data_IF_882342560024
#
_entry.id   IF_882342560024
#
_cell.length_a   1.000
_cell.length_b   1.000
_cell.length_c   1.000
_cell.angle_alpha   90.00
_cell.angle_beta   90.00
_cell.angle_gamma   90.00
#
_symmetry.space_group_name_H-M   'P 1'
#
loop_
_entity.id
_entity.type
_entity.pdbx_description
1 polymer ?
#
# COMPACT_ATOMS: atom_id res chain seq x y z
N UNK A 1 -16.17 -16.53 5.52
CA UNK A 1 -15.88 -15.15 5.90
C UNK A 1 -14.09 -14.99 5.72
N UNK A 2 -13.03 -15.68 5.98
CA UNK A 2 -12.11 -15.71 5.84
C UNK A 2 -11.02 -16.02 4.49
N UNK A 3 -11.83 -16.27 3.76
CA UNK A 3 -11.10 -16.40 2.55
C UNK A 3 -11.00 -15.37 1.34
N UNK A 4 -11.56 -14.23 1.39
CA UNK A 4 -10.97 -12.94 0.61
C UNK A 4 -11.01 -11.67 1.53
N UNK A 5 -10.60 -10.71 1.10
CA UNK A 5 -10.37 -9.02 1.19
C UNK A 5 -9.54 -8.93 2.40
N UNK A 6 -9.78 -8.01 3.52
CA UNK A 6 -8.90 -7.97 5.01
C UNK A 6 -9.47 -9.14 5.88
N UNK A 7 -10.35 -10.11 6.02
CA UNK A 7 -10.64 -11.11 6.52
C UNK A 7 -9.18 -12.52 6.01
N UNK A 8 -9.24 -12.29 5.24
CA UNK A 8 -8.05 -13.54 4.72
C UNK A 8 -6.68 -12.65 5.24
N UNK A 9 -6.51 -11.13 4.83
CA UNK A 9 -5.18 -11.27 5.12
C UNK A 9 -5.12 -11.17 7.03
N UNK A 10 -5.77 -10.74 7.47
CA UNK A 10 -6.15 -10.67 8.80
C UNK A 10 -5.94 -12.22 9.64
N UNK A 11 -6.32 -13.41 8.79
CA UNK A 11 -6.18 -14.66 9.03
C UNK A 11 -4.68 -14.94 8.45
N UNK A 12 -3.85 -14.92 7.30
CA UNK A 12 -2.84 -14.81 6.92
C UNK A 12 -1.93 -14.36 8.05
N UNK A 13 -1.96 -13.37 8.64
CA UNK A 13 -1.29 -12.34 9.77
C UNK A 13 -1.44 -13.14 10.74
N UNK A 14 -2.42 -13.53 11.56
CA UNK A 14 -2.56 -13.93 12.82
C UNK A 14 -2.15 -15.60 12.68
N UNK A 15 -1.52 -16.17 11.63
CA UNK A 15 -0.89 -17.11 11.60
C UNK A 15 0.85 -17.13 11.46
N UNK A 16 0.92 -15.57 11.85
CA UNK A 16 2.26 -15.08 11.40
C UNK A 16 2.91 -14.70 12.89
N UNK A 17 4.58 -15.26 13.17
CA UNK A 17 4.73 -14.32 14.39
C UNK A 17 5.81 -13.04 13.81
N UNK A 18 6.25 -12.15 14.73
CA UNK A 18 7.09 -10.72 13.90
C UNK A 18 8.36 -10.61 14.86
N UNK A 19 9.23 -9.57 14.75
CA UNK A 19 10.15 -9.14 15.88
C UNK A 19 9.09 -8.49 16.49
N UNK A 20 9.44 -8.12 17.70
CA UNK A 20 9.47 -7.65 18.92
C UNK A 20 9.08 -5.73 18.73
N UNK A 21 10.48 -5.50 17.75
CA UNK A 21 10.27 -4.07 16.89
C UNK A 21 9.19 -3.32 16.53
N UNK A 22 8.01 -4.47 15.85
CA UNK A 22 6.83 -4.24 14.94
C UNK A 22 5.96 -4.25 15.83
N UNK A 23 5.98 -4.28 17.63
CA UNK A 23 4.56 -3.90 18.10
C UNK A 23 4.47 -2.59 18.27
N UNK A 24 3.21 -2.05 18.05
CA UNK A 24 2.42 -1.05 17.81
C UNK A 24 2.90 -0.23 16.70
N UNK A 25 4.04 -0.96 16.15
CA UNK A 25 4.44 0.29 14.41
C UNK A 25 3.53 0.18 13.91
N UNK A 26 3.81 1.61 12.47
CA UNK A 26 2.87 2.25 12.04
C UNK A 26 2.56 1.13 11.07
N UNK A 27 1.36 1.92 10.13
CA UNK A 27 0.99 0.92 9.28
C UNK A 27 1.04 2.02 7.71
N UNK A 28 1.47 1.59 6.75
CA UNK A 28 1.19 2.52 5.19
C UNK A 28 0.29 1.81 4.54
N UNK A 29 -0.79 3.11 4.30
CA UNK A 29 -1.41 2.68 3.03
C UNK A 29 -1.27 3.15 1.94
N UNK A 30 -0.91 2.88 0.72
CA UNK A 30 -1.18 3.54 -0.52
C UNK A 30 -1.64 3.15 -1.47
N UNK A 31 -2.57 3.89 -2.23
CA UNK A 31 -3.75 3.51 -2.91
C UNK A 31 -3.57 4.97 -4.27
N UNK A 32 -4.85 4.58 -5.35
CA UNK A 32 -5.01 5.66 -6.18
C UNK A 32 -5.99 5.74 -6.27
N UNK A 33 -7.48 5.65 -6.00
CA UNK A 33 -8.45 5.51 -5.24
C UNK A 33 -9.12 5.38 -3.86
N UNK A 34 -10.10 6.34 -3.50
CA UNK A 34 -10.73 6.26 -2.21
C UNK A 34 -12.44 5.99 -2.11
N UNK A 35 -12.49 5.08 -1.88
CA UNK A 35 -13.81 4.73 -1.44
C UNK A 35 -15.02 5.87 -0.27
N UNK A 36 -15.82 5.38 -0.22
CA UNK A 36 -16.83 6.14 0.87
C UNK A 36 -16.27 5.59 1.99
N UNK A 37 -15.56 5.82 2.76
CA UNK A 37 -15.33 5.17 4.04
C UNK A 37 -16.09 5.99 5.16
N UNK A 38 -15.81 5.49 6.45
CA UNK A 38 -16.39 6.00 7.89
C UNK A 38 -15.44 5.34 8.54
N UNK A 39 -15.49 5.67 10.06
CA UNK A 39 -14.27 5.87 11.10
C UNK A 39 -14.62 4.25 11.61
N UNK A 40 -15.33 3.49 11.47
CA UNK A 40 -16.26 2.02 11.92
C UNK A 40 -15.39 1.14 11.20
N UNK A 41 -15.15 1.61 9.83
CA UNK A 41 -14.56 0.71 8.93
C UNK A 41 -13.39 0.77 8.99
N UNK A 42 -12.91 2.29 9.30
CA UNK A 42 -10.80 2.18 8.88
C UNK A 42 -10.46 1.54 10.04
N UNK A 43 -11.44 1.40 11.63
CA UNK A 43 -10.67 0.60 12.60
C UNK A 43 -10.85 -0.88 12.43
N UNK A 44 -12.06 -1.32 11.84
CA UNK A 44 -11.87 -2.75 11.31
C UNK A 44 -11.09 -3.31 10.33
N UNK A 45 -10.58 -2.50 9.33
CA UNK A 45 -9.27 -2.40 8.60
C UNK A 45 -8.13 -2.39 9.40
N UNK A 46 -7.91 -1.54 10.05
CA UNK A 46 -7.13 -1.25 10.86
C UNK A 46 -6.37 -2.41 11.70
N UNK A 47 -7.85 -3.06 12.72
CA UNK A 47 -7.61 -4.04 13.07
C UNK A 47 -7.22 -5.59 12.08
N UNK A 48 -7.73 -5.26 10.92
CA UNK A 48 -6.80 -6.56 9.77
C UNK A 48 -5.96 -6.16 9.63
N UNK A 49 -5.14 -4.87 9.48
CA UNK A 49 -4.02 -4.83 8.99
C UNK A 49 -2.68 -4.89 10.29
N UNK A 50 -3.34 -5.16 11.49
CA UNK A 50 -2.85 -4.99 13.15
C UNK A 50 -2.42 -6.33 13.67
N UNK A 51 -2.77 -7.10 12.67
CA UNK A 51 -2.80 -8.78 13.34
C UNK A 51 -1.60 -9.66 13.17
N UNK A 52 -1.01 -10.43 13.94
CA UNK A 52 0.08 -11.03 14.06
C UNK A 52 0.48 -11.22 15.39
N UNK A 53 1.48 -11.77 16.00
CA UNK A 53 1.78 -11.73 17.22
C UNK A 53 3.88 -12.13 17.11
N UNK A 54 4.05 -11.09 18.69
CA UNK A 54 5.73 -11.22 18.29
C UNK A 54 5.97 -12.88 18.70
N UNK A 55 7.40 -13.16 19.00
CA UNK A 55 8.02 -14.16 19.24
C UNK A 55 7.39 -14.60 20.46
N UNK A 56 7.18 -14.26 21.53
CA UNK A 56 6.59 -14.52 23.12
C UNK A 56 5.25 -14.51 23.22
N UNK A 57 4.42 -14.61 22.02
CA UNK A 57 2.96 -14.84 21.27
C UNK A 57 2.32 -13.48 21.73
N UNK A 58 2.75 -12.42 22.15
CA UNK A 58 1.97 -11.32 22.64
C UNK A 58 1.50 -10.68 21.63
N UNK A 59 0.45 -10.16 21.44
CA UNK A 59 -0.28 -9.62 19.73
C UNK A 59 0.54 -8.40 19.57
N UNK A 60 0.90 -8.32 18.15
CA UNK A 60 1.34 -6.39 17.85
C UNK A 60 0.39 -5.70 17.98
N UNK A 61 0.12 -5.52 18.12
CA UNK A 61 -1.25 -4.49 18.76
C UNK A 61 -1.36 -3.55 17.42
N UNK A 62 -2.46 -2.32 18.12
CA UNK A 62 -3.07 -1.80 16.50
C UNK A 62 -1.64 -0.69 16.31
N UNK A 63 -1.66 -0.95 14.61
CA UNK A 63 -0.85 0.02 13.80
C UNK A 63 -1.27 1.35 13.88
N UNK A 64 -0.68 2.64 14.19
CA UNK A 64 -1.54 3.71 13.40
C UNK A 64 -1.52 3.61 11.94
N UNK A 65 -2.71 3.86 11.54
CA UNK A 65 -2.36 4.05 9.71
C UNK A 65 -2.10 5.39 9.27
N UNK A 66 -1.10 5.62 8.18
CA UNK A 66 -0.36 6.90 7.58
C UNK A 66 -1.29 6.63 6.09
N UNK A 67 -2.18 7.31 5.71
CA UNK A 67 -2.45 7.06 4.47
C UNK A 67 -1.83 8.02 3.07
N UNK A 68 -1.20 7.41 2.36
CA UNK A 68 -0.15 7.80 1.17
C UNK A 68 -1.00 8.36 -0.22
N UNK A 69 -1.77 9.46 0.02
CA UNK A 69 -2.41 10.05 -1.08
C UNK A 69 -1.50 11.49 -1.68
N UNK A 70 -1.89 11.35 -3.34
CA UNK A 70 -1.04 12.49 -4.03
C UNK A 70 -1.70 13.99 -3.16
N UNK A 71 -1.08 15.23 -3.16
CA UNK A 71 -1.66 16.36 -3.05
C UNK A 71 -2.57 16.71 -4.31
N UNK A 72 -3.02 18.18 -4.49
CA UNK A 72 -2.88 18.76 -6.05
C UNK A 72 -1.67 19.37 -6.23
N UNK A 73 -1.04 19.48 -5.54
CA UNK A 73 0.59 19.86 -6.11
C UNK A 73 1.52 19.00 -6.52
N UNK A 74 1.16 17.96 -5.81
CA UNK A 74 2.58 16.63 -6.23
C UNK A 74 1.11 16.50 -7.57
N UNK A 75 0.14 16.36 -8.05
CA UNK A 75 -0.63 16.50 -9.57
C UNK A 75 -0.44 17.45 -10.08
N UNK A 76 -0.07 18.70 -9.92
CA UNK A 76 -0.04 19.93 -10.65
C UNK A 76 1.12 19.60 -11.19
N UNK A 77 2.19 19.54 -10.47
CA UNK A 77 3.86 18.76 -10.71
C UNK A 77 3.81 18.16 -11.07
N UNK A 78 3.26 16.77 -11.49
CA UNK A 78 3.45 15.44 -11.99
C UNK A 78 3.89 15.67 -13.46
N UNK A 79 4.49 14.75 -13.79
CA UNK A 79 5.04 14.42 -15.34
C UNK A 79 4.11 14.80 -16.73
N UNK A 80 2.71 14.20 -15.68
CA UNK A 80 1.46 14.32 -17.14
C UNK A 80 0.49 15.58 -16.60
N UNK A 81 1.14 16.43 -15.63
CA UNK A 81 0.05 17.43 -15.23
C UNK A 81 -1.20 17.55 -14.35
N UNK A 82 -1.98 17.74 -14.65
CA UNK A 82 -3.73 17.54 -14.14
C UNK A 82 -3.95 16.27 -14.79
N UNK A 83 -3.19 15.81 -16.16
CA UNK A 83 -3.74 14.43 -16.62
C UNK A 83 -3.76 13.12 -15.93
N UNK A 84 -2.55 13.16 -15.46
CA UNK A 84 -2.63 12.32 -13.75
C UNK A 84 -3.53 12.00 -12.72
N UNK A 85 -4.10 13.29 -12.64
CA UNK A 85 -5.18 13.05 -12.44
C UNK A 85 -6.72 12.10 -12.31
N UNK A 86 -6.84 11.50 -13.73
CA UNK A 86 -7.47 10.88 -14.28
C UNK A 86 -7.43 9.40 -13.36
N UNK A 87 -5.76 9.15 -13.61
CA UNK A 87 -5.24 7.59 -12.31
C UNK A 87 -5.86 7.51 -11.48
N UNK A 88 -6.08 8.32 -10.16
CA UNK A 88 -6.24 8.87 -8.86
C UNK A 88 -7.69 9.78 -8.89
N UNK A 89 -8.82 8.83 -8.81
CA UNK A 89 -9.69 9.00 -8.92
C UNK A 89 -10.32 8.79 -7.30
N UNK A 90 -10.76 9.87 -6.63
CA UNK A 90 -11.34 10.19 -5.71
C UNK A 90 -12.57 11.25 -5.84
N UNK A 91 -13.68 11.51 -5.29
CA UNK A 91 -14.49 12.94 -5.28
C UNK A 91 -14.43 13.91 -3.81
N UNK A 92 -14.60 14.81 -3.80
CA UNK A 92 -14.41 15.57 -2.67
C UNK A 92 -14.91 15.04 -1.62
N UNK A 93 -16.23 14.46 -1.74
CA UNK A 93 -17.22 14.41 -0.90
C UNK A 93 -16.83 13.09 -0.01
N UNK A 94 -15.42 12.42 -0.25
CA UNK A 94 -14.99 10.86 0.20
C UNK A 94 -13.66 11.73 0.52
N UNK A 95 -12.99 12.28 -0.13
CA UNK A 95 -11.51 12.69 0.69
C UNK A 95 -11.57 13.84 1.56
N UNK A 96 -12.85 14.57 1.54
CA UNK A 96 -11.96 15.71 3.05
C UNK A 96 -13.38 15.68 4.10
N UNK A 97 -13.21 14.23 4.34
CA UNK A 97 -13.80 13.35 5.67
C UNK A 97 -13.10 14.03 6.26
N UNK A 98 -13.77 14.75 7.45
CA UNK A 98 -12.77 15.14 8.90
C UNK A 98 -12.05 14.13 9.50
N UNK A 99 -12.37 12.70 9.73
CA UNK A 99 -11.88 12.00 10.19
C UNK A 99 -10.95 11.27 9.55
N UNK A 100 -10.38 11.58 8.17
CA UNK A 100 -9.05 11.54 7.38
C UNK A 100 -8.27 12.09 7.52
N UNK A 101 -8.14 13.35 7.70
CA UNK A 101 -7.33 14.70 8.31
C UNK A 101 -5.92 14.50 9.01
N UNK A 102 -6.02 13.27 10.20
CA UNK A 102 -4.78 12.81 10.61
C UNK A 102 -4.22 11.92 9.95
N UNK A 103 -4.70 11.06 8.68
CA UNK A 103 -4.28 9.84 8.26
C UNK A 103 -3.49 10.66 6.93
N UNK A 104 -3.16 11.48 6.49
CA UNK A 104 -3.03 12.00 5.18
C UNK A 104 -1.40 12.28 5.49
N UNK A 105 -0.73 11.06 4.21
CA UNK A 105 0.60 11.68 4.20
C UNK A 105 1.13 11.91 2.85
N UNK A 106 2.21 12.28 2.54
CA UNK A 106 2.33 12.84 1.01
C UNK A 106 3.18 11.64 -0.05
N UNK A 107 2.79 11.66 -1.18
CA UNK A 107 3.25 10.69 -2.17
C UNK A 107 4.90 11.21 -2.24
N UNK A 108 6.04 10.67 -1.96
CA UNK A 108 7.36 10.73 -2.19
C UNK A 108 8.20 9.25 -2.24
N UNK A 109 8.73 9.53 -3.68
CA UNK A 109 9.53 8.59 -4.03
C UNK A 109 10.63 8.90 -4.57
N UNK A 110 11.46 9.89 -3.56
CA UNK A 110 12.65 10.89 -4.28
C UNK A 110 13.75 9.74 -4.32
N UNK A 111 14.18 8.59 -3.35
CA UNK A 111 15.33 7.40 -3.69
C UNK A 111 14.57 6.56 -4.73
N UNK A 112 13.50 6.26 -5.51
CA UNK A 112 13.20 5.81 -6.68
C UNK A 112 13.24 7.19 -8.02
N UNK A 113 13.41 8.20 -7.58
CA UNK A 113 13.22 9.17 -8.98
C UNK A 113 11.74 9.62 -9.45
N UNK A 114 10.98 8.74 -8.50
CA UNK A 114 9.11 8.63 -8.96
C UNK A 114 8.26 9.70 -8.20
N UNK A 115 8.31 11.12 -7.55
CA UNK A 115 8.45 11.83 -6.93
C UNK A 115 7.21 12.74 -8.07
N UNK A 116 7.12 12.61 -9.30
CA UNK A 116 6.76 13.30 -10.21
C UNK A 116 5.98 12.12 -11.15
N UNK A 117 5.92 11.05 -10.85
CA UNK A 117 4.88 9.79 -11.01
C UNK A 117 3.80 9.07 -10.63
N UNK A 118 2.96 10.10 -10.73
CA UNK A 118 1.49 9.76 -9.86
C UNK A 118 1.62 8.26 -9.83
N UNK A 119 0.74 7.71 -8.41
CA UNK A 119 0.86 6.46 -8.31
C UNK A 119 -0.50 5.89 -8.72
N UNK A 120 -0.35 4.77 -9.57
CA UNK A 120 -1.47 4.17 -10.30
C UNK A 120 -1.16 2.40 -9.30
N UNK A 121 -0.12 2.46 -8.40
CA UNK A 121 0.29 1.26 -7.74
C UNK A 121 -0.92 0.99 -6.32
N UNK A 122 -0.88 0.05 -5.85
CA UNK A 122 -1.50 0.18 -4.29
C UNK A 122 -0.96 -0.75 -3.37
N UNK A 123 0.10 -0.17 -2.65
CA UNK A 123 0.52 -1.51 -1.23
C UNK A 123 0.09 -0.98 -0.33
N UNK A 124 0.50 -1.99 0.81
CA UNK A 124 -0.03 -2.02 2.11
C UNK A 124 0.84 -2.44 2.76
N UNK A 125 1.15 -2.14 4.01
CA UNK A 125 2.63 -2.83 4.92
C UNK A 125 2.45 -1.80 6.20
N UNK A 126 3.25 -2.88 6.95
CA UNK A 126 3.62 -2.91 8.41
C UNK A 126 4.96 -2.74 8.37
N UNK A 127 5.77 -1.30 9.15
CA UNK A 127 6.72 -0.71 9.21
C UNK A 127 7.46 -0.46 10.64
N UNK A 128 8.41 -0.57 10.77
CA UNK A 128 9.90 0.34 11.66
C UNK A 128 10.73 0.90 11.09
N UNK A 129 10.88 2.18 10.78
CA UNK A 129 11.63 2.59 10.17
C UNK A 129 12.05 2.21 8.36
N UNK A 130 13.33 1.60 8.30
CA UNK A 130 13.20 0.87 6.59
C UNK A 130 12.69 -0.53 6.87
N UNK A 131 12.43 -1.06 7.77
CA UNK A 131 12.50 -2.89 8.16
C UNK A 131 10.69 -2.77 7.92
N UNK A 132 10.29 -4.33 7.45
CA UNK A 132 9.21 -4.24 7.01
C UNK A 132 8.49 -5.34 7.71
N UNK A 133 7.69 -5.79 8.56
CA UNK A 133 7.06 -7.01 8.89
C UNK A 133 6.37 -7.24 7.87
N UNK A 134 5.50 -6.94 7.10
CA UNK A 134 5.22 -7.90 5.75
C UNK A 134 4.81 -6.40 4.56
N UNK A 135 5.04 -6.75 3.94
CA UNK A 135 4.31 -5.77 2.72
C UNK A 135 3.22 -6.46 1.48
N UNK A 136 2.12 -6.01 1.04
CA UNK A 136 1.46 -6.33 0.41
C UNK A 136 1.62 -5.23 -0.73
N UNK A 137 1.59 -5.78 -2.44
CA UNK A 137 0.97 -5.47 -3.16
C UNK A 137 0.00 -5.84 -4.50
N UNK A 138 -1.31 -5.00 -4.70
CA UNK A 138 -2.43 -5.40 -4.89
C UNK A 138 -3.00 -4.76 -5.81
N UNK A 139 -4.39 -5.04 -6.32
CA UNK A 139 -5.28 -3.93 -7.25
C UNK A 139 -5.99 -3.41 -6.46
N UNK A 140 -6.12 -3.93 -5.08
CA UNK A 140 -7.20 -3.31 -4.21
C UNK A 140 -7.13 -1.58 -3.85
N UNK A 141 -7.62 -0.68 -4.00
CA UNK A 141 -7.86 0.37 -3.71
C UNK A 141 -8.34 0.36 -1.85
N UNK A 142 -8.56 1.62 -1.24
CA UNK A 142 -8.53 1.62 0.23
C UNK A 142 -10.67 1.98 -0.10
N UNK A 143 -11.16 1.04 -0.48
CA UNK A 143 -12.41 1.07 -0.81
C UNK A 143 -13.54 -0.23 0.35
N UNK A 144 -14.56 -0.23 0.53
CA UNK A 144 -14.97 -1.25 1.30
C UNK A 144 -15.82 -2.08 -0.02
N UNK A 145 -15.60 -1.51 -1.35
CA UNK A 145 -16.01 -2.65 -2.34
C UNK A 145 -14.78 -3.91 -2.74
N UNK A 146 -13.88 -3.06 -2.24
CA UNK A 146 -12.42 -4.20 -2.62
C UNK A 146 -12.06 -5.03 -1.46
N UNK A 147 -12.35 -4.58 -0.23
CA UNK A 147 -11.48 -5.25 0.81
C UNK A 147 -12.68 -5.60 1.43
N UNK A 148 -13.68 -5.48 1.11
CA UNK A 148 -15.16 -5.64 2.36
C UNK A 148 -15.41 -5.25 3.32
N UNK A 149 -16.73 -5.40 3.74
CA UNK A 149 -17.18 -4.98 5.03
C UNK A 149 -17.89 -5.92 6.04
N UNK A 150 -17.46 -5.81 7.42
CA UNK A 150 -18.61 -6.82 8.26
C UNK A 150 -20.11 -6.08 8.45
N UNK A 151 -21.04 -6.86 8.28
CA UNK A 151 -22.61 -6.26 7.78
C UNK A 151 -23.53 -7.08 8.73
N UNK A 152 -24.67 -6.39 9.46
CA UNK A 152 -25.87 -7.09 10.15
C UNK A 152 -24.98 -8.15 11.43
N UNK A 153 -24.46 -6.93 12.04
CA UNK A 153 -24.02 -7.37 13.18
C UNK A 153 -22.80 -8.85 13.49
N UNK A 154 -21.69 -8.08 12.55
CA UNK A 154 -20.49 -9.03 12.03
C UNK A 154 -20.94 -10.46 11.46
N UNK A 155 -22.45 -10.73 11.12
CA UNK A 155 -22.60 -11.90 11.04
C UNK A 155 -22.50 -12.29 9.10
N UNK A 156 -22.48 -11.45 8.37
CA UNK A 156 -21.84 -11.10 6.85
C UNK A 156 -21.01 -10.27 6.58
N UNK A 157 -20.64 -11.03 5.90
CA UNK A 157 -18.75 -10.36 4.93
C UNK A 157 -19.26 -10.10 4.06
N UNK A 158 -18.91 -8.91 3.43
CA UNK A 158 -19.46 -8.32 1.67
C UNK A 158 -18.50 -7.65 1.22
N UNK A 159 -17.93 -8.07 -0.17
CA UNK A 159 -17.51 -7.70 -1.08
C UNK A 159 -17.53 -7.46 -2.25
N UNK A 160 -17.99 -6.27 -3.26
CA UNK A 160 -18.50 -5.75 -4.07
C UNK A 160 -17.18 -6.09 -5.54
N UNK A 161 -16.17 -6.27 -5.67
CA UNK A 161 -15.13 -6.36 -6.57
C UNK A 161 -13.83 -7.31 -6.19
N UNK A 162 -13.52 -7.80 -7.45
CA UNK A 162 -12.43 -8.73 -7.48
C UNK A 162 -11.16 -8.51 -7.80
N UNK A 163 -10.78 -8.40 -6.80
CA UNK A 163 -9.32 -7.96 -6.42
C UNK A 163 -7.87 -9.47 -6.07
N UNK A 164 -6.76 -8.63 -6.58
CA UNK A 164 -6.02 -10.03 -6.08
C UNK A 164 -4.95 -9.06 -5.92
N UNK A 165 -3.92 -9.87 -4.81
CA UNK A 165 -2.61 -9.16 -4.50
C UNK A 165 -1.23 -10.50 -4.00
N UNK A 166 0.02 -9.76 -3.67
CA UNK A 166 0.70 -10.95 -3.24
C UNK A 166 1.49 -10.37 -1.85
N UNK A 167 1.21 -11.18 -0.78
CA UNK A 167 2.05 -10.62 0.40
C UNK A 167 3.33 -11.21 0.42
N UNK A 168 4.25 -10.62 0.86
CA UNK A 168 5.26 -10.83 0.83
C UNK A 168 5.83 -10.59 2.40
N UNK A 169 6.24 -11.85 3.43
CA UNK A 169 6.52 -12.42 4.57
C UNK A 169 7.80 -12.94 4.72
N UNK A 170 8.09 -12.47 5.92
CA UNK A 170 9.94 -12.58 6.36
C UNK A 170 10.14 -13.84 6.49
N UNK A 171 9.29 -15.02 6.06
CA UNK A 171 9.40 -16.54 6.21
C UNK A 171 10.48 -16.89 5.19
N UNK A 172 11.38 -18.11 5.65
CA UNK A 172 12.43 -18.83 4.41
C UNK A 172 11.01 -19.46 3.29
N UNK A 173 10.95 -18.78 2.34
CA UNK A 173 10.86 -19.76 1.42
C UNK A 173 11.73 -20.60 0.94
N UNK A 174 11.22 -21.77 0.68
CA UNK A 174 12.31 -22.71 -0.07
C UNK A 174 12.59 -22.34 -1.15
N UNK A 175 14.22 -21.98 -1.18
CA UNK A 175 14.40 -21.68 -2.53
C UNK A 175 14.29 -22.62 -3.63
N UNK A 176 13.16 -22.21 -4.63
CA UNK A 176 12.97 -22.65 -5.93
C UNK A 176 13.04 -21.44 -6.55
N UNK A 177 14.27 -21.86 -7.53
CA UNK A 177 14.38 -20.47 -8.06
C UNK A 177 13.46 -20.30 -9.57
N UNK A 178 13.18 -18.88 -9.49
CA UNK A 178 11.68 -18.71 -10.40
C UNK A 178 11.90 -17.75 -11.35
N UNK A 179 12.18 -17.83 -12.90
CA UNK A 179 12.71 -17.23 -13.84
C UNK A 179 11.52 -16.62 -14.82
N UNK A 180 11.39 -15.45 -15.09
CA UNK A 180 10.58 -14.81 -15.59
C UNK A 180 11.26 -14.89 -16.83
N UNK A 181 12.14 -16.00 -17.68
CA UNK A 181 12.86 -15.36 -18.72
C UNK A 181 12.86 -17.30 -18.90
N UNK A 182 12.67 -17.62 -20.08
CA UNK A 182 13.30 -18.50 -20.90
C UNK A 182 14.22 -19.69 -20.50
N UNK A 183 15.62 -18.37 -19.75
CA UNK A 183 17.35 -19.31 -19.93
C UNK A 183 17.71 -19.21 -18.99
N UNK A 184 16.59 -19.28 -17.60
CA UNK A 184 16.69 -19.51 -16.21
C UNK A 184 17.05 -20.86 -15.77
N UNK A 185 17.91 -21.86 -15.64
CA UNK A 185 17.84 -22.71 -15.35
C UNK A 185 17.48 -22.55 -14.02
N UNK A 186 16.05 -23.42 -13.49
CA UNK A 186 16.70 -23.18 -11.82
C UNK A 186 17.22 -23.85 -11.03
N UNK A 187 17.93 -23.59 -9.97
CA UNK A 187 18.79 -24.15 -9.42
C UNK A 187 17.81 -24.90 -8.23
N UNK A 188 18.16 -26.23 -8.43
CA UNK A 188 17.48 -27.03 -7.70
C UNK A 188 18.01 -27.05 -6.31
N UNK A 189 17.19 -26.31 -5.49
CA UNK A 189 17.40 -25.96 -4.04
C UNK A 189 17.06 -27.09 -3.31
N UNK A 190 16.93 -27.85 -2.67
CA UNK A 190 16.88 -29.26 -2.11
C UNK A 190 15.24 -28.95 -1.37
N UNK A 191 14.52 -29.79 -1.40
CA UNK A 191 13.09 -29.37 -0.14
C UNK A 191 13.28 -30.14 0.81
N UNK A 192 13.91 -29.27 1.50
CA UNK A 192 13.38 -29.58 2.87
C UNK A 192 12.40 -29.34 3.81
N UNK A 193 11.15 -29.93 4.10
CA UNK A 193 9.99 -29.26 5.14
C UNK A 193 10.89 -29.03 6.46
N UNK A 194 11.18 -27.92 6.63
CA UNK A 194 11.23 -27.26 7.58
C UNK A 194 10.11 -27.20 8.13
N UNK A 195 9.73 -27.44 9.59
CA UNK A 195 8.77 -27.62 10.35
C UNK A 195 9.05 -26.26 11.34
N UNK A 196 8.13 -25.83 11.67
CA UNK A 196 8.39 -24.51 12.27
C UNK A 196 9.32 -24.66 13.72
N UNK A 197 10.19 -24.41 13.49
CA UNK A 197 11.95 -24.65 14.54
C UNK A 197 12.31 -23.00 14.34
N UNK A 198 12.73 -22.05 15.13
CA UNK A 198 13.31 -21.33 14.93
C UNK A 198 14.45 -20.69 14.25
N UNK A 199 14.26 -21.41 13.49
CA UNK A 199 15.99 -21.32 12.40
C UNK A 199 15.30 -20.01 11.60
N UNK A 200 15.77 -18.72 11.44
CA UNK A 200 16.42 -17.78 11.21
C UNK A 200 15.31 -16.81 10.31
N UNK A 201 14.23 -15.79 10.64
CA UNK A 201 13.21 -15.71 10.05
C UNK A 201 14.21 -14.51 8.59
N UNK A 202 13.77 -14.30 7.48
CA UNK A 202 14.20 -13.71 7.16
C UNK A 202 14.07 -12.17 6.94
N UNK A 203 14.90 -11.23 6.65
CA UNK A 203 14.54 -9.79 7.14
C UNK A 203 13.88 -9.16 5.82
N UNK A 204 12.80 -8.76 5.79
CA UNK A 204 12.51 -7.42 5.05
C UNK A 204 12.64 -5.78 4.92
N UNK A 205 13.37 -5.29 4.13
CA UNK A 205 13.86 -4.05 4.51
C UNK A 205 13.34 -3.52 2.94
N UNK A 206 13.56 -1.94 3.41
CA UNK A 206 13.74 -1.21 1.81
C UNK A 206 14.83 -1.21 1.37
N UNK A 207 14.88 -0.46 0.12
CA UNK A 207 16.05 0.33 -1.26
C UNK A 207 17.01 1.15 0.18
N UNK A 208 16.39 1.75 1.45
CA UNK A 208 16.92 2.69 1.85
C UNK A 208 17.69 2.15 2.98
N UNK A 209 17.60 1.01 3.13
CA UNK A 209 17.81 0.20 5.07
C UNK A 209 19.44 0.13 4.15
N UNK A 210 20.46 0.80 5.38
CA UNK A 210 21.83 1.09 5.70
C UNK A 210 22.40 -0.41 6.53
N UNK A 211 21.71 -1.19 6.95
CA UNK A 211 22.29 -1.74 8.35
C UNK A 211 23.29 -3.10 7.34
N UNK A 212 24.02 -3.27 8.54
CA UNK A 212 24.97 -4.40 7.79
C UNK A 212 24.21 -5.95 7.47
N UNK A 213 24.67 -5.84 6.33
CA UNK A 213 23.91 -7.39 5.38
C UNK A 213 25.10 -8.31 6.26
N UNK A 214 25.85 -8.51 7.09
CA UNK A 214 27.13 -9.24 7.76
C UNK A 214 27.21 -9.89 8.95
N UNK A 215 25.87 -9.86 9.23
CA UNK A 215 25.56 -10.47 10.90
C UNK A 215 24.30 -11.90 10.70
N UNK A 216 24.84 -12.55 10.98
CA UNK A 216 24.30 -14.43 11.46
C UNK A 216 23.94 -15.07 9.89
N UNK A 217 24.53 -15.73 9.72
CA UNK A 217 24.50 -16.84 8.58
C UNK A 217 22.99 -17.52 8.51
N UNK A 218 22.01 -17.18 9.06
CA UNK A 218 20.80 -17.95 9.19
C UNK A 218 20.06 -17.18 8.70
N UNK A 219 19.90 -15.80 8.60
CA UNK A 219 18.72 -14.64 8.26
C UNK A 219 19.02 -13.96 6.86
N UNK A 220 18.30 -14.72 5.80
CA UNK A 220 18.17 -13.54 4.65
C UNK A 220 18.32 -11.89 4.75
N UNK A 221 18.63 -11.33 3.95
CA UNK A 221 17.81 -9.73 3.95
C UNK A 221 17.60 -9.45 2.51
N UNK A 222 16.04 -9.78 2.50
CA UNK A 222 15.30 -9.36 1.04
C UNK A 222 15.18 -7.59 1.22
N UNK A 223 15.52 -7.53 0.30
CA UNK A 223 15.47 -5.51 -0.37
C UNK A 223 14.30 -5.70 -0.97
N UNK A 224 13.19 -4.91 -0.64
CA UNK A 224 12.04 -4.88 -1.37
C UNK A 224 11.76 -3.29 -2.03
N UNK A 225 11.63 -3.44 -3.29
CA UNK A 225 11.48 -1.63 -4.14
C UNK A 225 10.26 -0.78 -3.35
N UNK A 226 9.69 -0.89 -2.20
CA UNK A 226 9.35 0.04 -1.58
C UNK A 226 8.93 1.31 -2.48
N UNK A 227 7.50 1.29 -3.07
CA UNK A 227 7.40 2.63 -4.21
C UNK A 227 7.78 4.09 -3.42
N UNK A 228 7.23 4.52 -2.43
CA UNK A 228 7.62 5.27 -1.94
C UNK A 228 8.40 5.72 -0.24
N UNK A 229 8.49 6.71 0.01
CA UNK A 229 9.68 6.74 1.18
C UNK A 229 8.89 6.23 2.80
N UNK A 230 9.68 6.05 3.56
CA UNK A 230 9.22 5.37 5.03
C UNK A 230 10.34 6.55 5.80
N UNK A 231 9.56 6.48 6.98
CA UNK A 231 8.80 7.01 6.72
C UNK A 231 7.84 7.59 6.39
N UNK A 232 6.43 7.54 5.90
CA UNK A 232 5.82 8.91 4.71
C UNK A 232 5.66 10.01 5.83
N UNK A 233 5.83 10.99 5.18
CA UNK A 233 5.83 12.83 5.33
C UNK A 233 4.39 12.80 5.73
N UNK A 234 3.91 13.09 7.10
CA UNK A 234 1.86 13.49 6.71
C UNK A 234 1.97 14.97 6.48
N UNK A 235 0.76 15.22 6.14
CA UNK A 235 0.29 16.51 5.50
C UNK A 235 0.71 17.38 6.09
N UNK A 236 0.83 18.73 5.75
CA UNK A 236 1.32 19.98 6.37
C UNK A 236 -0.23 21.16 6.20
N UNK A 237 -0.03 21.86 6.77
CA UNK A 237 -1.54 22.82 6.92
C UNK A 237 -1.73 23.06 5.53
N UNK A 238 -0.82 23.13 5.09
CA UNK A 238 -0.64 23.69 3.27
C UNK A 238 -1.00 22.63 2.30
N UNK A 239 -1.38 21.60 2.58
CA UNK A 239 -1.52 20.54 1.50
C UNK A 239 -2.81 20.01 1.60
N UNK A 240 -3.15 20.07 0.07
CA UNK A 240 -4.76 19.78 0.13
C UNK A 240 -4.32 18.07 -0.59
N UNK A 241 -5.23 17.49 -0.32
CA UNK A 241 -5.55 16.24 -1.09
C UNK A 241 -6.27 16.51 -2.18
N UNK A 242 -5.54 15.72 -3.90
CA UNK A 242 -6.11 15.26 -4.83
C UNK A 242 -7.35 15.08 -4.94
N UNK A 243 -8.56 15.64 -5.81
CA UNK A 243 -9.75 15.07 -6.15
C UNK A 243 -10.35 15.15 -7.54
N UNK A 244 -10.75 14.52 -8.16
CA UNK A 244 -11.12 14.58 -9.49
C UNK A 244 -12.37 15.78 -9.69
N UNK A 245 -13.26 15.74 -9.01
CA UNK A 245 -14.69 16.84 -8.68
C UNK A 245 -14.33 18.22 -8.47
N UNK A 246 -12.89 18.28 -7.91
CA UNK A 246 -12.67 19.24 -7.46
C UNK A 246 -12.08 20.56 -8.77
N UNK A 247 -12.47 21.60 -8.75
CA UNK A 247 -12.22 22.89 -10.43
C UNK A 247 -10.59 23.54 -9.27
N UNK A 248 -9.68 23.45 -10.27
CA UNK A 248 -8.27 23.84 -10.16
C UNK A 248 -8.12 24.66 -11.12
N UNK A 249 -7.52 26.30 -10.42
CA UNK A 249 -7.19 27.10 -11.13
C UNK A 249 -5.72 27.90 -11.49
N UNK A 250 -4.75 27.12 -10.82
CA UNK A 250 -3.45 27.12 -11.10
C UNK A 250 -3.14 26.37 -11.87
N UNK A 251 -2.43 26.90 -13.03
CA UNK A 251 -1.86 26.11 -14.26
C UNK A 251 -0.67 24.55 -13.58
N UNK A 252 -0.94 24.07 -14.31
CA UNK A 252 0.43 22.91 -13.85
C UNK A 252 1.37 22.58 -15.27
N UNK A 253 2.28 21.84 -15.02
CA UNK A 253 3.32 21.73 -15.95
C UNK A 253 3.30 21.96 -17.39
N UNK A 254 1.68 22.05 -17.96
CA UNK A 254 1.75 22.30 -19.78
C UNK A 254 0.74 23.46 -19.63
N UNK A 255 0.38 24.54 -18.57
CA UNK A 255 0.06 25.35 -18.77
C UNK A 255 -1.53 25.32 -18.89
N UNK A 256 -1.81 24.14 -18.37
CA UNK A 256 -3.81 23.93 -18.32
C UNK A 256 -4.02 24.01 -16.87
N UNK A 257 -5.11 24.13 -16.66
CA UNK A 257 -6.19 23.96 -15.66
C UNK A 257 -7.13 22.42 -15.15
N UNK A 258 -7.69 22.80 -14.29
CA UNK A 258 -8.46 21.34 -13.97
C UNK A 258 -10.43 21.73 -13.34
N UNK A 259 -11.21 21.14 -14.62
CA UNK A 259 -10.96 19.83 -15.25
C UNK A 259 -10.05 20.63 -17.19
N UNK A 260 -9.83 19.58 -17.36
CA UNK A 260 -8.70 20.32 -18.71
C UNK A 260 -10.01 20.27 -19.52
N UNK A 261 -9.64 21.14 -20.41
CA UNK A 261 -10.55 21.91 -21.88
C UNK A 261 -10.14 20.75 -22.70
N UNK A 262 -10.70 19.73 -22.93
CA UNK A 262 -10.46 18.93 -23.60
C UNK A 262 -11.04 19.61 -25.28
N UNK A 263 -10.48 19.71 -26.17
CA UNK A 263 -11.12 19.79 -27.70
C UNK A 263 -11.54 18.51 -28.18
N UNK A 264 -12.81 18.27 -28.19
CA UNK A 264 -13.38 16.90 -28.77
C UNK A 264 -13.30 17.20 -30.12
N UNK A 265 -12.39 16.43 -31.14
CA UNK A 265 -12.42 16.58 -32.24
C UNK A 265 -13.50 15.49 -33.34
N UNK A 266 -14.57 16.71 -33.36
CA UNK A 266 -15.80 16.59 -33.91
C UNK A 266 -15.21 15.93 -34.83
N UNK A 267 -15.91 14.50 -35.53
CA UNK A 267 -15.67 13.86 -36.83
C UNK A 267 -16.68 14.61 -37.96
N UNK A 268 -15.54 15.29 -38.56
CA UNK A 268 -16.07 16.12 -40.20
C UNK A 268 -17.52 15.30 -40.39
N UNK A 269 -18.52 15.54 -40.54
CA UNK A 269 -19.70 15.06 -40.97
C UNK A 269 -18.89 15.62 -42.39
N UNK A 270 -18.86 14.38 -43.38
CA UNK A 270 -18.79 14.28 -44.60
C UNK A 270 -20.29 14.84 -45.47
N UNK A 271 -20.16 15.65 -45.97
CA UNK A 271 -21.18 16.51 -46.73
C UNK A 271 -21.50 15.50 -47.84
#
# INVERSE_FOLDING_TARGET
MKKWGHMKLRTVLQECTFDKEFRKSPLAYQFSSLGSLDEKWMAELAYSMSSGYSDDKTPLGPGEPLIIWPTVEDVRCSIEGYAAGNAVPSPVKNVEKDFLKKYWARWMASHTGRCRAMPHIKTFTRYNGQKLAWFLLTSANLSKAAWGALQKNNSQFMIRSYELGVLFLPYKTPSSGFSCTSNGVPSKGKCGQSENSEAGRNKLVTLNWKGNRNTDSSSEVITLPVPYELPPQPYTTQDVPWSWDRRYTKKDVYGQVWPRQVQLYAALKES
#
